data_IF_917557556060
#
_entry.id   IF_917557556060
#
_cell.length_a   1.000
_cell.length_b   1.000
_cell.length_c   1.000
_cell.angle_alpha   90.00
_cell.angle_beta   90.00
_cell.angle_gamma   90.00
#
_symmetry.space_group_name_H-M   'P 1'
#
loop_
_entity.id
_entity.type
_entity.pdbx_description
1 polymer ?
#
# COMPACT_ATOMS: atom_id res chain seq x y z
N UNK A 1 -9.89 13.65 22.20
CA UNK A 1 -10.37 12.76 21.15
C UNK A 1 -9.88 13.08 19.74
N UNK A 2 -10.39 14.37 19.30
CA UNK A 2 -10.04 15.12 18.01
C UNK A 2 -8.51 15.26 17.77
N UNK A 3 -7.37 15.71 18.86
CA UNK A 3 -6.29 15.32 18.97
C UNK A 3 -5.67 14.28 18.41
N UNK A 4 -5.92 13.21 18.59
CA UNK A 4 -5.50 12.09 18.42
C UNK A 4 -5.82 11.78 17.00
N UNK A 5 -7.22 11.66 16.43
CA UNK A 5 -7.86 11.76 15.19
C UNK A 5 -6.53 12.60 13.94
N UNK A 6 -6.23 13.57 13.92
CA UNK A 6 -5.34 14.37 13.50
C UNK A 6 -3.65 14.36 13.43
N UNK A 7 -3.64 13.39 14.43
CA UNK A 7 -2.36 12.60 14.30
C UNK A 7 -1.66 11.41 13.60
N UNK A 8 -3.19 11.13 13.42
CA UNK A 8 -3.42 9.26 12.61
C UNK A 8 -3.40 9.50 10.90
N UNK A 9 -2.56 8.91 10.37
CA UNK A 9 -2.20 8.99 9.18
C UNK A 9 -3.82 8.46 8.30
N UNK A 10 -4.63 7.48 8.75
CA UNK A 10 -5.60 7.33 8.06
C UNK A 10 -6.78 8.18 8.17
N UNK A 11 -6.98 9.20 9.06
CA UNK A 11 -7.64 10.01 8.93
C UNK A 11 -7.33 11.11 7.60
N UNK A 12 -6.55 11.37 7.37
CA UNK A 12 -5.67 12.60 6.46
C UNK A 12 -6.20 11.60 5.13
N UNK A 13 -5.63 9.97 5.00
CA UNK A 13 -6.25 9.15 4.08
C UNK A 13 -7.28 9.51 3.12
N UNK A 14 -8.64 9.66 4.56
CA UNK A 14 -9.92 9.85 4.34
C UNK A 14 -9.89 10.86 3.69
N UNK A 15 -9.33 12.07 4.19
CA UNK A 15 -9.40 13.48 4.13
C UNK A 15 -8.92 13.46 2.31
N UNK A 16 -7.83 13.20 2.06
CA UNK A 16 -7.35 12.75 0.77
C UNK A 16 -8.37 12.61 -0.32
N UNK A 17 -9.17 11.00 0.17
CA UNK A 17 -9.93 10.34 -0.75
C UNK A 17 -11.20 11.54 -0.98
N UNK A 18 -11.83 11.84 -0.22
CA UNK A 18 -13.07 13.06 0.01
C UNK A 18 -12.49 14.26 -0.59
N UNK A 19 -11.34 15.00 -0.58
CA UNK A 19 -10.58 15.70 -2.22
C UNK A 19 -10.70 15.23 -3.16
N UNK A 20 -10.39 14.17 -3.69
CA UNK A 20 -10.56 13.68 -4.65
C UNK A 20 -11.59 13.61 -5.05
N UNK A 21 -12.77 13.03 -4.32
CA UNK A 21 -14.06 12.75 -4.97
C UNK A 21 -14.98 14.32 -5.19
N UNK A 22 -14.35 15.06 -4.29
CA UNK A 22 -14.79 16.68 -4.63
C UNK A 22 -13.92 17.70 -5.98
N UNK A 23 -13.09 16.76 -5.82
CA UNK A 23 -12.99 17.35 -7.60
C UNK A 23 -12.82 16.32 -8.17
N UNK A 24 -13.55 15.19 -8.06
CA UNK A 24 -14.02 14.39 -9.35
C UNK A 24 -15.27 15.00 -9.97
N UNK A 25 -16.29 15.54 -9.20
CA UNK A 25 -17.56 16.30 -8.82
C UNK A 25 -17.73 17.37 -9.93
N UNK A 26 -16.57 18.58 -9.44
CA UNK A 26 -16.01 19.31 -10.41
C UNK A 26 -15.55 19.46 -11.47
N UNK A 27 -14.48 17.87 -12.18
CA UNK A 27 -14.24 17.57 -13.54
C UNK A 27 -15.58 16.96 -13.96
N UNK A 28 -16.54 16.58 -13.78
CA UNK A 28 -17.60 16.18 -14.29
C UNK A 28 -18.39 17.09 -14.66
N UNK A 29 -18.48 18.50 -13.72
CA UNK A 29 -19.12 19.62 -14.65
C UNK A 29 -18.01 20.43 -15.74
N UNK A 30 -17.34 20.49 -15.30
CA UNK A 30 -15.80 21.38 -16.49
C UNK A 30 -16.04 20.06 -17.44
N UNK A 31 -16.01 18.90 -17.85
CA UNK A 31 -16.26 17.91 -18.86
C UNK A 31 -17.69 18.43 -19.73
N UNK A 32 -18.68 18.81 -19.17
CA UNK A 32 -19.86 18.64 -19.44
C UNK A 32 -19.83 19.93 -20.47
N UNK A 33 -18.92 21.07 -19.64
CA UNK A 33 -18.94 22.49 -20.37
C UNK A 33 -18.13 22.28 -21.64
N UNK A 34 -17.02 22.08 -21.14
CA UNK A 34 -15.71 21.50 -21.93
C UNK A 34 -15.22 20.64 -22.95
N UNK A 35 -16.39 19.63 -23.58
CA UNK A 35 -16.20 18.12 -24.26
C UNK A 35 -15.01 18.05 -25.05
N UNK A 36 -14.49 19.33 -25.96
CA UNK A 36 -13.64 19.32 -26.99
C UNK A 36 -11.96 19.41 -26.32
N UNK A 37 -12.48 20.40 -24.96
CA UNK A 37 -10.97 20.57 -24.06
C UNK A 37 -10.88 18.96 -23.66
N UNK A 38 -11.71 18.22 -23.05
CA UNK A 38 -11.31 16.95 -22.76
C UNK A 38 -11.23 15.46 -23.95
N UNK A 39 -11.56 15.80 -24.56
CA UNK A 39 -11.15 14.80 -25.54
C UNK A 39 -9.71 15.11 -25.79
N UNK A 40 -9.18 16.64 -26.20
CA UNK A 40 -8.17 16.76 -26.31
C UNK A 40 -7.24 16.36 -25.23
N UNK A 41 -7.39 16.45 -23.92
CA UNK A 41 -7.38 15.65 -22.75
C UNK A 41 -6.74 14.35 -23.13
N UNK A 42 -8.18 13.38 -22.77
CA UNK A 42 -7.74 12.33 -23.54
C UNK A 42 -7.01 11.70 -24.26
N UNK A 43 -6.99 12.41 -25.77
CA UNK A 43 -6.05 12.11 -26.84
C UNK A 43 -4.61 12.12 -26.46
N UNK A 44 -4.27 12.93 -25.02
CA UNK A 44 -2.70 12.95 -24.85
C UNK A 44 -2.03 11.73 -23.82
N UNK A 45 -3.42 11.05 -23.00
CA UNK A 45 -3.72 10.10 -22.57
C UNK A 45 -3.70 8.77 -23.01
N UNK A 46 -2.78 7.51 -22.07
CA UNK A 46 -3.14 6.67 -22.03
C UNK A 46 -4.68 5.91 -22.44
N UNK A 47 -5.03 5.11 -23.09
CA UNK A 47 -6.52 4.82 -22.76
C UNK A 47 -6.92 4.41 -20.95
N UNK A 48 -8.49 4.16 -21.32
CA UNK A 48 -8.87 4.23 -19.76
C UNK A 48 -9.01 5.42 -18.80
N UNK A 49 -8.52 6.59 -19.08
CA UNK A 49 -8.89 7.99 -18.54
C UNK A 49 -10.40 8.21 -19.45
N UNK A 50 -10.61 9.25 -18.23
CA UNK A 50 -12.47 10.15 -18.16
C UNK A 50 -13.34 9.35 -18.97
N UNK A 51 -13.26 8.02 -18.20
CA UNK A 51 -15.15 7.66 -17.94
C UNK A 51 -16.38 8.16 -17.12
N UNK A 52 -16.42 8.94 -17.51
CA UNK A 52 -17.24 10.25 -16.94
C UNK A 52 -19.21 10.46 -16.93
N UNK A 53 -19.62 9.95 -16.09
CA UNK A 53 -20.95 10.39 -15.81
C UNK A 53 -21.43 11.95 -15.73
N UNK A 54 -22.46 11.99 -16.66
CA UNK A 54 -22.73 13.13 -16.26
C UNK A 54 -23.69 13.86 -15.24
N UNK A 55 -22.97 15.31 -14.68
CA UNK A 55 -23.18 15.49 -13.50
C UNK A 55 -24.34 16.05 -13.02
N UNK A 56 -24.83 15.82 -12.15
CA UNK A 56 -26.45 15.65 -11.77
C UNK A 56 -26.85 17.63 -12.21
N UNK A 57 -28.13 17.56 -12.47
CA UNK A 57 -28.15 19.12 -12.90
C UNK A 57 -28.37 20.37 -11.91
N UNK A 58 -28.78 19.97 -10.58
CA UNK A 58 -28.60 20.91 -9.41
C UNK A 58 -27.02 21.25 -9.09
N UNK A 59 -25.68 20.46 -9.49
CA UNK A 59 -24.63 20.73 -9.23
C UNK A 59 -24.32 21.88 -10.76
N UNK A 60 -24.63 21.09 -11.91
CA UNK A 60 -23.91 22.24 -12.66
C UNK A 60 -24.37 23.17 -12.72
N UNK A 61 -25.79 23.46 -12.05
CA UNK A 61 -26.63 24.93 -11.75
C UNK A 61 -25.68 25.67 -10.48
N UNK A 62 -25.14 24.98 -9.03
CA UNK A 62 -24.69 25.63 -8.26
C UNK A 62 -23.46 25.98 -8.77
N UNK A 63 -22.01 25.38 -9.41
CA UNK A 63 -20.94 25.79 -9.76
C UNK A 63 -21.17 26.76 -10.61
N UNK A 64 -20.60 27.87 -10.62
CA UNK A 64 -20.43 29.14 -11.62
C UNK A 64 -19.23 29.02 -12.80
N UNK A 65 -19.68 29.62 -14.03
CA UNK A 65 -19.19 29.42 -14.78
C UNK A 65 -17.38 30.16 -14.54
N UNK A 66 -16.57 29.72 -14.47
CA UNK A 66 -15.26 30.05 -14.17
C UNK A 66 -14.52 29.38 -14.36
N UNK A 67 -13.01 30.52 -15.02
CA UNK A 67 -11.56 29.60 -15.41
C UNK A 67 -11.28 29.13 -14.18
N UNK A 68 -11.25 28.82 -13.45
CA UNK A 68 -10.63 28.31 -12.37
C UNK A 68 -11.25 26.88 -12.56
N UNK A 69 -12.34 26.76 -13.08
CA UNK A 69 -12.96 24.99 -13.02
C UNK A 69 -12.06 24.82 -13.93
N UNK A 70 -11.11 24.77 -14.35
CA UNK A 70 -10.00 24.41 -15.50
C UNK A 70 -8.81 23.82 -14.24
N UNK A 71 -9.11 24.36 -13.04
CA UNK A 71 -8.51 23.31 -12.37
C UNK A 71 -8.17 22.14 -11.82
N UNK A 72 -9.54 21.78 -11.96
CA UNK A 72 -10.26 20.55 -11.89
C UNK A 72 -10.11 19.31 -12.52
N UNK A 73 -9.11 20.06 -13.75
CA UNK A 73 -8.96 19.10 -14.83
C UNK A 73 -7.23 18.59 -14.39
N UNK A 74 -7.05 17.69 -13.97
CA UNK A 74 -5.43 16.98 -13.97
C UNK A 74 -4.67 17.85 -12.63
N UNK A 75 -5.03 19.24 -12.55
CA UNK A 75 -3.80 20.06 -11.68
C UNK A 75 -4.26 19.77 -9.95
N UNK A 76 -5.29 19.70 -9.60
CA UNK A 76 -5.75 19.35 -8.41
C UNK A 76 -5.66 18.09 -8.04
N UNK A 77 -5.97 16.88 -8.86
CA UNK A 77 -5.23 15.85 -8.98
C UNK A 77 -3.72 15.73 -8.79
N UNK A 78 -3.24 16.20 -9.50
CA UNK A 78 -1.17 16.42 -9.27
C UNK A 78 -0.76 16.79 -7.88
N UNK A 79 -1.63 17.62 -7.19
CA UNK A 79 -1.06 17.87 -5.62
C UNK A 79 -2.05 17.42 -4.85
N UNK A 80 -3.01 16.22 -5.24
CA UNK A 80 -3.18 15.16 -4.09
C UNK A 80 -3.04 13.71 -4.40
N UNK A 81 -2.43 13.65 -5.31
CA UNK A 81 -2.00 11.97 -5.82
C UNK A 81 -0.94 11.79 -4.46
N UNK A 82 0.07 12.61 -4.55
CA UNK A 82 1.62 11.93 -4.07
C UNK A 82 0.62 12.32 -2.07
N UNK A 83 0.52 13.14 -1.37
CA UNK A 83 -0.26 13.19 -0.14
C UNK A 83 -0.91 11.71 -0.14
N UNK A 84 -1.98 11.43 -0.83
CA UNK A 84 -3.03 10.32 -1.03
C UNK A 84 -1.96 9.19 -0.92
N UNK A 85 -1.04 8.94 -1.80
CA UNK A 85 -0.17 7.26 -1.95
C UNK A 85 1.11 7.52 -0.82
N UNK A 86 1.66 8.61 -0.16
CA UNK A 86 2.15 8.41 1.21
C UNK A 86 1.59 8.23 2.14
N UNK A 87 0.28 8.62 2.24
CA UNK A 87 -0.55 8.50 3.55
C UNK A 87 -1.08 7.12 3.69
N UNK A 88 -1.42 6.19 2.31
CA UNK A 88 -1.81 5.16 2.60
C UNK A 88 -0.73 3.75 2.77
N UNK A 89 0.55 3.93 2.00
CA UNK A 89 1.55 3.61 2.90
C UNK A 89 2.11 3.88 4.34
N UNK A 90 2.03 4.57 4.28
CA UNK A 90 2.34 5.57 5.90
C UNK A 90 0.99 4.28 6.95
N UNK A 91 0.05 4.37 6.57
CA UNK A 91 -0.87 3.51 7.19
C UNK A 91 -0.86 1.95 7.20
N UNK A 92 0.15 1.48 6.46
CA UNK A 92 0.77 0.34 6.18
C UNK A 92 1.36 0.13 7.03
N UNK A 93 2.70 0.56 7.28
CA UNK A 93 3.67 0.80 8.45
C UNK A 93 3.01 1.08 9.79
N UNK A 94 2.14 2.20 10.13
CA UNK A 94 1.34 1.88 11.17
C UNK A 94 0.90 0.93 11.68
N UNK A 95 0.30 0.40 11.06
CA UNK A 95 -0.23 -1.27 11.17
C UNK A 95 0.37 -2.38 11.24
N UNK A 96 2.10 -1.97 10.81
CA UNK A 96 2.92 -3.26 11.02
C UNK A 96 3.67 -2.88 12.71
N UNK A 97 4.11 -1.60 12.84
CA UNK A 97 4.22 -1.06 14.28
C UNK A 97 4.68 0.42 14.09
N UNK A 98 5.03 0.54 15.41
CA UNK A 98 5.42 1.84 16.21
C UNK A 98 7.04 2.17 15.29
N UNK A 99 7.68 1.38 15.79
CA UNK A 99 8.82 1.66 15.15
C UNK A 99 9.10 1.87 13.21
N UNK A 100 8.42 0.93 12.50
CA UNK A 100 8.41 0.75 11.17
C UNK A 100 7.74 2.12 10.66
N UNK A 101 6.78 2.54 11.28
CA UNK A 101 6.10 3.44 10.73
C UNK A 101 7.71 4.65 10.86
N UNK A 102 7.57 5.15 12.41
CA UNK A 102 8.49 5.95 12.71
C UNK A 102 9.93 6.18 12.10
N UNK A 103 10.24 4.71 11.51
CA UNK A 103 11.34 4.73 10.66
C UNK A 103 11.28 5.43 9.28
N UNK A 104 10.26 4.98 8.42
CA UNK A 104 9.12 5.49 7.42
C UNK A 104 9.02 6.90 7.39
N UNK A 105 8.10 7.29 8.65
CA UNK A 105 8.29 9.02 8.73
C UNK A 105 9.08 9.74 8.93
N UNK A 106 9.90 9.12 9.28
CA UNK A 106 11.65 9.63 8.98
C UNK A 106 12.72 9.89 7.48
N UNK A 107 12.08 9.32 6.62
CA UNK A 107 12.38 8.66 5.29
C UNK A 107 11.50 9.69 4.35
N UNK A 108 10.39 10.43 5.13
CA UNK A 108 9.27 11.23 3.88
C UNK A 108 9.81 12.03 3.37
N UNK A 109 10.42 12.89 3.69
CA UNK A 109 11.70 14.00 2.40
C UNK A 109 12.11 13.16 1.20
N UNK A 110 12.77 11.89 1.42
CA UNK A 110 13.66 11.16 0.57
C UNK A 110 12.59 10.65 -0.35
N UNK A 111 11.16 10.28 0.57
CA UNK A 111 10.17 9.39 -0.14
C UNK A 111 9.63 10.36 -1.24
N UNK A 112 9.08 11.44 -0.46
CA UNK A 112 8.77 12.81 -0.74
C UNK A 112 9.27 13.39 -2.52
N UNK A 113 10.47 13.46 -2.45
CA UNK A 113 11.30 13.42 -3.06
C UNK A 113 11.43 12.22 -4.74
N UNK A 114 12.03 11.33 -4.15
CA UNK A 114 11.71 10.43 -5.22
C UNK A 114 10.84 10.02 -5.97
N UNK A 115 9.57 10.27 -5.27
CA UNK A 115 8.04 10.12 -5.50
C UNK A 115 7.82 11.39 -6.85
N UNK A 116 7.78 12.44 -6.01
CA UNK A 116 7.88 13.49 -7.10
C UNK A 116 8.74 13.72 -8.31
N UNK A 117 9.66 13.48 -8.17
CA UNK A 117 10.60 13.36 -9.15
C UNK A 117 10.06 12.27 -10.52
N UNK A 118 9.50 10.83 -9.78
CA UNK A 118 8.89 9.98 -10.71
C UNK A 118 7.51 11.06 -11.20
N UNK A 119 6.94 11.41 -10.61
CA UNK A 119 5.23 12.21 -11.44
C UNK A 119 5.85 13.52 -12.22
N UNK A 120 6.74 13.95 -12.02
CA UNK A 120 7.40 14.77 -12.94
C UNK A 120 8.05 14.41 -14.61
N UNK A 121 8.77 13.24 -14.03
CA UNK A 121 9.30 12.68 -15.25
C UNK A 121 7.96 11.97 -16.02
N UNK A 122 7.00 11.35 -15.52
CA UNK A 122 5.77 11.12 -15.75
C UNK A 122 4.59 12.05 -16.37
N UNK A 123 4.86 13.71 -15.85
CA UNK A 123 4.10 14.64 -16.80
C UNK A 123 4.79 15.06 -18.04
N UNK A 124 6.25 14.61 -18.05
CA UNK A 124 6.81 15.04 -18.92
C UNK A 124 6.84 13.85 -20.23
N UNK A 125 6.64 12.55 -19.98
CA UNK A 125 6.42 11.95 -20.87
C UNK A 125 5.05 11.71 -21.42
N UNK A 126 4.13 11.99 -20.51
CA UNK A 126 2.67 12.24 -21.33
C UNK A 126 2.16 13.62 -21.21
N UNK A 127 2.53 14.23 -21.99
CA UNK A 127 2.63 15.88 -22.24
C UNK A 127 1.29 16.05 -22.76
N UNK A 128 0.70 16.99 -21.36
CA UNK A 128 -0.69 17.62 -21.95
C UNK A 128 -0.47 19.07 -22.17
N UNK A 129 -1.89 20.43 -22.61
CA UNK A 129 -1.51 21.15 -22.52
C UNK A 129 -1.21 22.02 -20.61
N UNK A 130 -1.47 20.67 -19.74
CA UNK A 130 -1.35 21.06 -18.50
C UNK A 130 0.09 21.14 -17.80
N UNK A 131 1.17 20.56 -18.65
CA UNK A 131 2.29 19.20 -17.39
C UNK A 131 2.99 20.75 -17.29
N UNK A 132 3.37 21.84 -17.72
CA UNK A 132 3.93 22.87 -16.75
C UNK A 132 3.90 23.26 -15.43
N UNK A 133 1.85 23.17 -15.52
CA UNK A 133 1.49 23.79 -14.21
C UNK A 133 1.13 22.15 -13.17
N UNK A 134 1.09 21.02 -13.99
CA UNK A 134 0.73 20.02 -13.18
C UNK A 134 2.97 19.88 -12.17
N UNK A 135 3.39 19.78 -13.05
CA UNK A 135 4.62 19.98 -12.35
C UNK A 135 5.17 21.16 -11.48
N UNK A 136 4.22 22.16 -11.56
CA UNK A 136 4.81 23.17 -10.63
C UNK A 136 4.08 23.13 -9.42
N UNK A 137 2.56 22.20 -9.68
CA UNK A 137 1.87 21.83 -8.29
C UNK A 137 2.43 20.22 -7.63
N UNK A 138 2.87 19.90 -8.67
CA UNK A 138 3.81 18.36 -7.95
C UNK A 138 5.19 18.73 -7.40
N UNK A 139 5.66 19.79 -7.28
CA UNK A 139 6.74 20.51 -6.78
C UNK A 139 6.06 20.81 -5.45
N UNK A 140 5.26 21.88 -5.34
CA UNK A 140 4.79 21.94 -4.26
C UNK A 140 3.92 21.59 -3.40
N UNK A 141 3.31 20.22 -4.07
CA UNK A 141 2.91 19.20 -2.84
C UNK A 141 4.38 18.34 -2.84
N UNK A 142 5.18 18.46 -3.30
CA UNK A 142 6.00 17.63 -2.72
C UNK A 142 7.15 18.22 -1.39
N UNK A 143 6.49 19.27 -1.67
CA UNK A 143 7.64 20.90 -0.16
C UNK A 143 6.73 20.15 0.72
N UNK A 144 4.91 20.56 0.78
CA UNK A 144 4.04 20.57 1.84
C UNK A 144 3.76 19.26 2.78
N UNK A 145 3.53 17.92 1.37
CA UNK A 145 2.82 16.89 1.88
C UNK A 145 4.24 16.14 3.46
N UNK A 146 5.50 16.01 2.97
CA UNK A 146 5.97 15.70 3.92
C UNK A 146 6.55 16.46 5.20
N UNK A 147 6.01 17.92 4.70
CA UNK A 147 6.33 19.23 5.81
C UNK A 147 4.78 18.56 7.06
N UNK A 148 3.61 18.79 6.44
CA UNK A 148 2.79 18.15 7.49
C UNK A 148 2.58 16.89 7.43
N UNK A 149 3.12 15.94 6.99
CA UNK A 149 2.85 14.65 7.68
C UNK A 149 4.57 14.44 8.84
N UNK A 150 5.00 15.29 8.75
CA UNK A 150 5.76 15.69 10.39
C UNK A 150 4.62 15.97 11.78
N UNK A 151 3.27 16.51 10.94
CA UNK A 151 2.89 16.23 12.57
C UNK A 151 1.96 14.88 13.15
N UNK A 152 2.70 14.00 12.31
CA UNK A 152 2.11 12.28 12.37
C UNK A 152 2.91 12.17 13.52
N UNK A 153 2.41 11.47 14.55
CA UNK A 153 2.99 10.63 15.64
C UNK A 153 2.85 9.13 15.66
N UNK A 154 4.05 8.09 15.62
CA UNK A 154 3.61 7.01 16.10
C UNK A 154 3.30 6.74 17.20
N UNK A 155 1.67 5.92 17.31
CA UNK A 155 0.97 5.44 18.66
C UNK A 155 2.24 4.47 18.92
N UNK A 156 1.83 4.70 20.68
CA UNK A 156 2.80 3.85 21.60
C UNK A 156 1.84 2.21 21.84
N UNK A 157 0.90 1.79 20.46
CA UNK A 157 -0.13 0.71 20.52
C UNK A 157 1.22 -0.71 20.15
N UNK A 158 0.99 -1.53 21.13
CA UNK A 158 1.40 -2.66 20.49
C UNK A 158 1.28 -3.17 18.85
N UNK A 159 2.58 -4.09 18.82
CA UNK A 159 2.73 -4.08 16.87
C UNK A 159 1.52 -4.67 16.43
N UNK A 160 2.15 -4.66 14.88
CA UNK A 160 1.37 -5.37 14.33
C UNK A 160 0.41 -7.07 15.30
N UNK A 161 -0.70 -7.24 14.93
CA UNK A 161 -1.34 -8.59 15.64
C UNK A 161 -0.68 -9.43 15.29
N UNK A 162 -1.50 -10.56 14.49
CA UNK A 162 -1.32 -11.51 14.19
C UNK A 162 -0.18 -11.00 12.39
N UNK A 163 0.65 -11.43 11.94
CA UNK A 163 1.28 -11.11 10.86
C UNK A 163 0.30 -11.18 9.81
N UNK A 164 -0.72 -12.60 9.56
CA UNK A 164 -1.95 -12.93 9.08
C UNK A 164 -2.59 -11.59 8.83
N UNK A 165 -3.19 -11.33 9.76
CA UNK A 165 -4.12 -9.59 10.10
C UNK A 165 -3.52 -8.73 9.45
N UNK A 166 -2.22 -8.52 9.52
CA UNK A 166 -1.65 -7.24 8.67
C UNK A 166 -1.77 -7.79 7.02
N UNK A 167 -1.17 -8.97 6.99
CA UNK A 167 -1.38 -8.92 5.13
C UNK A 167 -2.84 -8.75 4.31
N UNK A 168 -4.09 -9.18 5.05
CA UNK A 168 -5.17 -9.16 5.09
C UNK A 168 -5.43 -7.73 4.98
N UNK A 169 -4.90 -7.04 6.48
CA UNK A 169 -5.46 -5.78 6.18
C UNK A 169 -4.67 -4.78 5.42
N UNK A 170 -3.52 -5.27 4.50
CA UNK A 170 -2.82 -4.67 3.68
C UNK A 170 -3.39 -4.67 2.04
N UNK A 171 -3.73 -5.79 1.80
CA UNK A 171 -4.28 -6.04 0.55
C UNK A 171 -5.90 -5.76 0.61
N UNK A 172 -6.70 -5.30 1.55
CA UNK A 172 -7.68 -4.92 1.41
C UNK A 172 -7.93 -3.60 1.47
N UNK A 173 -7.10 -3.20 2.22
CA UNK A 173 -6.22 -1.70 1.78
C UNK A 173 -5.86 -1.33 0.37
N UNK A 174 -5.16 -2.16 -0.19
CA UNK A 174 -4.67 -1.95 -1.54
C UNK A 174 -5.59 -2.06 -2.59
N UNK A 175 -6.29 -2.82 -2.35
CA UNK A 175 -7.87 -2.70 -3.37
C UNK A 175 -8.56 -1.51 -3.29
N UNK A 176 -8.33 -1.11 -2.01
CA UNK A 176 -9.16 0.13 -1.99
C UNK A 176 -8.50 1.33 -2.64
N UNK A 177 -7.39 1.27 -2.20
CA UNK A 177 -6.57 2.01 -3.18
C UNK A 177 -6.87 2.21 -4.49
N UNK A 178 -6.62 0.70 -5.22
CA UNK A 178 -6.98 0.53 -6.52
C UNK A 178 -8.00 1.36 -7.24
N UNK A 179 -9.10 0.75 -6.18
CA UNK A 179 -10.64 1.14 -6.94
C UNK A 179 -10.38 3.01 -6.73
N UNK A 180 -9.88 3.61 -5.80
CA UNK A 180 -9.69 5.22 -5.22
C UNK A 180 -8.71 5.93 -6.76
N UNK A 181 -7.76 4.93 -7.37
CA UNK A 181 -6.84 5.20 -8.19
C UNK A 181 -7.89 5.37 -9.72
N UNK A 182 -8.63 4.11 -9.76
CA UNK A 182 -9.46 3.65 -10.84
C UNK A 182 -10.46 4.74 -11.11
N UNK A 183 -11.62 4.82 -10.05
CA UNK A 183 -12.42 5.76 -10.08
C UNK A 183 -12.28 7.41 -10.13
N UNK A 184 -11.60 7.42 -8.78
CA UNK A 184 -10.93 8.97 -8.39
C UNK A 184 -9.84 9.65 -9.40
N UNK A 185 -8.90 9.20 -9.30
CA UNK A 185 -7.38 9.29 -9.64
C UNK A 185 -7.58 9.08 -11.46
N UNK A 186 -8.31 8.82 -12.12
CA UNK A 186 -8.23 8.30 -13.73
C UNK A 186 -9.68 9.01 -13.85
N UNK A 187 -10.39 9.77 -13.10
CA UNK A 187 -11.62 10.62 -13.65
C UNK A 187 -12.35 9.34 -13.94
N UNK A 188 -12.44 7.71 -13.83
CA UNK A 188 -13.60 7.15 -14.08
C UNK A 188 -15.14 6.73 -13.49
N UNK A 189 -15.27 7.95 -12.80
CA UNK A 189 -16.99 7.98 -12.24
C UNK A 189 -17.55 7.01 -12.91
N UNK A 190 -17.66 6.64 -14.18
CA UNK A 190 -18.37 5.39 -14.81
C UNK A 190 -18.34 4.04 -13.96
N UNK A 191 -16.85 4.01 -14.01
CA UNK A 191 -16.89 2.83 -13.12
C UNK A 191 -17.48 1.81 -11.38
N UNK A 192 -17.62 3.73 -10.91
CA UNK A 192 -17.83 3.61 -9.62
C UNK A 192 -19.32 2.41 -9.15
N UNK A 193 -20.55 2.58 -10.01
CA UNK A 193 -21.27 1.17 -9.76
C UNK A 193 -20.77 -0.45 -9.80
N UNK A 194 -19.85 -0.09 -10.81
CA UNK A 194 -19.27 -1.84 -10.81
C UNK A 194 -18.21 -1.90 -10.16
N UNK A 195 -17.69 -1.03 -9.27
CA UNK A 195 -16.93 -1.20 -7.84
C UNK A 195 -17.29 -1.38 -6.81
N UNK A 196 -18.68 -0.86 -6.74
CA UNK A 196 -19.53 -0.74 -5.46
C UNK A 196 -19.28 -2.05 -4.99
N UNK A 197 -19.75 -3.43 -5.25
CA UNK A 197 -19.76 -4.48 -4.72
C UNK A 197 -18.36 -5.19 -3.97
N UNK A 198 -17.47 -4.53 -4.86
CA UNK A 198 -15.69 -4.58 -4.65
C UNK A 198 -15.33 -3.63 -3.13
N UNK A 199 -15.64 -2.30 -3.32
CA UNK A 199 -15.39 -1.59 -2.13
C UNK A 199 -16.13 -2.29 -0.67
N UNK A 200 -17.12 -2.81 -0.95
CA UNK A 200 -17.70 -3.23 0.26
C UNK A 200 -17.47 -4.70 0.57
N UNK A 201 -16.99 -5.43 -0.46
CA UNK A 201 -16.39 -6.43 0.25
C UNK A 201 -14.77 -6.24 0.68
N UNK A 202 -14.37 -5.29 0.17
CA UNK A 202 -12.97 -5.19 0.30
C UNK A 202 -12.97 -4.46 2.22
N UNK A 203 -14.24 -3.27 2.20
CA UNK A 203 -14.22 -2.59 3.45
C UNK A 203 -14.34 -4.07 4.26
N UNK A 204 -15.54 -4.76 4.40
CA UNK A 204 -15.65 -6.00 5.28
C UNK A 204 -14.53 -6.92 5.72
N UNK A 205 -13.71 -7.40 4.42
CA UNK A 205 -12.16 -7.54 4.86
C UNK A 205 -11.33 -6.64 5.85
N UNK A 206 -11.59 -5.75 5.68
CA UNK A 206 -10.31 -5.17 5.92
C UNK A 206 -11.20 -4.97 7.55
N UNK A 207 -12.49 -4.49 7.86
CA UNK A 207 -12.99 -4.21 9.41
C UNK A 207 -12.49 -5.95 10.22
N UNK A 208 -12.74 -6.63 8.99
CA UNK A 208 -12.70 -8.04 10.14
C UNK A 208 -11.17 -8.34 10.57
N UNK A 209 -10.40 -8.23 9.36
CA UNK A 209 -8.62 -7.83 9.60
C UNK A 209 -8.76 -6.78 10.74
N UNK A 210 -8.96 -6.02 10.60
CA UNK A 210 -8.61 -4.73 11.29
C UNK A 210 -9.28 -5.63 13.32
N UNK A 211 -10.40 -6.09 13.20
CA UNK A 211 -10.88 -6.76 14.59
C UNK A 211 -9.97 -8.00 15.18
N UNK A 212 -9.31 -8.54 13.95
CA UNK A 212 -8.91 -9.90 14.63
C UNK A 212 -7.31 -9.59 14.78
N UNK A 213 -6.96 -8.22 14.37
CA UNK A 213 -5.37 -7.72 15.15
C UNK A 213 -5.64 -7.41 16.28
N UNK A 214 -7.12 -6.53 16.85
CA UNK A 214 -7.22 -6.21 18.01
C UNK A 214 -7.24 -6.92 19.22
N UNK A 215 -7.86 -8.46 19.01
CA UNK A 215 -7.90 -9.39 20.32
C UNK A 215 -6.04 -9.64 20.31
N UNK A 216 -4.92 -9.11 19.85
CA UNK A 216 -3.74 -9.72 20.02
C UNK A 216 -3.54 -10.61 19.76
N UNK A 217 -1.85 -10.77 19.47
CA UNK A 217 -0.96 -11.92 19.25
C UNK A 217 -0.49 -12.61 19.83
N UNK A 218 -0.21 -14.22 20.24
CA UNK A 218 0.44 -14.67 20.74
C UNK A 218 2.12 -14.33 20.64
N UNK A 219 3.13 -14.16 21.19
CA UNK A 219 4.49 -14.09 20.59
C UNK A 219 4.70 -14.50 19.73
N UNK A 220 5.16 -14.15 18.12
CA UNK A 220 5.48 -14.95 16.85
C UNK A 220 6.74 -16.11 17.37
N UNK A 221 6.73 -17.39 17.01
CA UNK A 221 7.94 -18.30 17.27
C UNK A 221 9.50 -17.65 16.19
N UNK A 222 10.62 -18.38 16.56
CA UNK A 222 11.44 -17.94 15.65
C UNK A 222 11.12 -17.39 14.23
N UNK A 223 10.84 -18.45 13.42
CA UNK A 223 10.68 -18.22 11.96
C UNK A 223 9.66 -16.92 11.28
N UNK A 224 8.79 -16.96 12.43
CA UNK A 224 7.67 -15.98 11.92
C UNK A 224 8.11 -14.79 12.30
N UNK A 225 9.19 -14.76 13.34
CA UNK A 225 9.94 -13.52 14.12
C UNK A 225 10.80 -12.81 13.16
N UNK A 226 11.26 -13.43 12.11
CA UNK A 226 12.51 -13.21 11.32
C UNK A 226 12.02 -13.25 10.18
N UNK A 227 10.90 -13.11 9.34
CA UNK A 227 9.94 -12.98 8.63
C UNK A 227 9.38 -11.56 8.70
N UNK A 228 8.60 -11.29 9.86
CA UNK A 228 8.13 -10.04 10.91
C UNK A 228 9.71 -9.08 10.69
N UNK A 229 10.48 -8.78 10.99
CA UNK A 229 11.69 -8.10 10.90
C UNK A 229 12.29 -8.05 9.39
N UNK A 230 12.23 -9.03 8.89
CA UNK A 230 12.67 -8.86 7.30
C UNK A 230 11.52 -7.88 6.58
N UNK A 231 10.88 -8.07 6.49
CA UNK A 231 9.36 -7.35 6.22
C UNK A 231 9.32 -5.80 6.59
N UNK A 232 9.59 -5.73 7.66
CA UNK A 232 9.68 -4.49 8.84
C UNK A 232 10.48 -3.14 7.77
N UNK A 233 11.43 -4.39 7.63
CA UNK A 233 12.41 -3.94 7.22
C UNK A 233 12.42 -3.33 5.41
N UNK A 234 11.92 -4.74 5.10
CA UNK A 234 11.53 -4.29 3.58
C UNK A 234 10.53 -2.88 3.08
N UNK A 235 9.84 -2.52 4.26
CA UNK A 235 8.44 -1.80 4.22
C UNK A 235 9.46 -0.51 4.58
N UNK A 236 10.72 -0.20 4.83
CA UNK A 236 11.33 0.94 4.91
C UNK A 236 12.02 1.31 4.24
N UNK A 237 13.06 0.28 3.79
CA UNK A 237 13.47 0.59 2.45
C UNK A 237 12.86 0.73 1.32
N UNK A 238 11.48 0.25 1.22
CA UNK A 238 11.27 0.20 0.05
C UNK A 238 10.24 1.75 -0.45
N UNK A 239 10.04 1.60 0.69
CA UNK A 239 9.30 3.46 1.00
C UNK A 239 9.60 4.24 -0.03
N UNK A 240 11.15 4.43 0.12
CA UNK A 240 11.74 5.71 -0.98
C UNK A 240 11.49 5.00 -2.40
N UNK A 241 12.09 4.09 -3.52
CA UNK A 241 12.11 3.75 -4.51
C UNK A 241 10.71 3.07 -4.83
N UNK A 242 9.67 3.00 -4.00
CA UNK A 242 8.38 2.21 -4.46
C UNK A 242 8.08 3.24 -5.82
N UNK A 243 7.58 4.30 -6.09
CA UNK A 243 6.94 4.52 -7.13
C UNK A 243 8.19 4.32 -8.27
N UNK A 244 9.14 4.80 -8.58
CA UNK A 244 10.13 4.60 -9.33
C UNK A 244 10.21 3.59 -9.60
N UNK A 245 10.58 2.08 -8.91
CA UNK A 245 10.51 0.75 -9.45
C UNK A 245 8.86 0.72 -10.36
N UNK A 246 7.93 1.33 -9.39
CA UNK A 246 6.28 0.95 -10.26
C UNK A 246 6.70 1.56 -11.98
N UNK A 247 6.76 2.58 -11.71
CA UNK A 247 7.42 3.78 -13.56
C UNK A 247 8.11 2.69 -13.95
N UNK A 248 9.13 2.52 -13.48
CA UNK A 248 10.85 1.54 -13.97
C UNK A 248 10.05 0.33 -15.12
N UNK A 249 9.11 -0.21 -14.82
CA UNK A 249 8.13 -1.09 -15.61
C UNK A 249 7.52 -0.65 -16.86
N UNK A 250 6.83 0.53 -16.69
CA UNK A 250 6.31 0.73 -17.74
C UNK A 250 6.68 1.70 -18.29
N UNK A 251 7.71 2.60 -18.37
CA UNK A 251 8.52 3.20 -18.89
C UNK A 251 9.74 2.68 -19.61
N UNK A 252 9.65 1.29 -19.45
CA UNK A 252 10.72 0.24 -20.28
C UNK A 252 12.21 -0.10 -19.66
N UNK A 253 12.28 0.31 -18.42
CA UNK A 253 13.29 -0.30 -17.61
C UNK A 253 13.12 -1.20 -17.03
N UNK A 254 12.20 -2.04 -17.27
CA UNK A 254 11.73 -3.42 -16.45
C UNK A 254 13.49 -3.88 -15.85
N UNK A 255 14.41 -4.00 -16.15
CA UNK A 255 15.52 -4.56 -15.71
C UNK A 255 16.37 -3.85 -14.66
N UNK A 256 16.28 -2.71 -14.82
CA UNK A 256 16.45 -1.59 -13.57
C UNK A 256 15.87 -1.67 -12.82
N UNK A 257 14.33 -1.71 -12.79
CA UNK A 257 13.29 -1.64 -11.74
C UNK A 257 13.65 -2.87 -11.15
N UNK A 258 13.46 -3.96 -11.43
CA UNK A 258 13.59 -5.67 -10.71
C UNK A 258 14.90 -5.25 -10.02
N UNK A 259 16.25 -4.84 -10.65
CA UNK A 259 17.42 -4.88 -9.83
C UNK A 259 17.52 -3.97 -8.19
N UNK A 260 16.49 -3.26 -8.45
CA UNK A 260 16.36 -2.25 -7.25
C UNK A 260 15.51 -2.46 -6.72
N UNK A 261 14.47 -3.54 -7.05
CA UNK A 261 13.18 -4.31 -6.34
C UNK A 261 14.08 -5.24 -5.55
N UNK A 262 14.95 -6.18 -5.94
CA UNK A 262 15.50 -7.32 -5.84
C UNK A 262 16.75 -6.90 -4.94
N UNK A 263 17.44 -5.74 -4.95
CA UNK A 263 18.44 -5.08 -4.03
C UNK A 263 17.47 -4.60 -2.50
N UNK A 264 16.08 -4.06 -2.74
CA UNK A 264 15.52 -3.18 -1.27
C UNK A 264 14.94 -5.11 -0.62
N UNK A 265 14.51 -6.00 -1.32
CA UNK A 265 14.50 -7.30 -0.92
C UNK A 265 15.36 -7.85 0.04
N UNK A 266 16.93 -8.20 -0.89
CA UNK A 266 18.39 -8.71 0.08
C UNK A 266 18.58 -7.65 0.86
N UNK A 267 18.57 -6.37 0.79
CA UNK A 267 18.89 -5.94 2.08
C UNK A 267 18.19 -5.55 3.04
N UNK A 268 16.81 -5.98 2.86
CA UNK A 268 16.01 -6.26 3.95
C UNK A 268 16.41 -7.51 4.67
N UNK A 269 16.18 -8.51 4.30
CA UNK A 269 16.58 -9.90 5.04
C UNK A 269 18.07 -9.77 5.37
N UNK A 270 19.10 -9.37 4.74
CA UNK A 270 20.24 -8.75 5.55
C UNK A 270 20.14 -8.07 7.17
N UNK A 271 19.48 -7.16 6.93
CA UNK A 271 19.29 -6.09 8.19
C UNK A 271 18.54 -7.11 9.16
N UNK A 272 17.77 -7.75 9.15
CA UNK A 272 16.80 -8.73 9.59
C UNK A 272 17.54 -10.21 9.78
N UNK A 273 18.63 -9.87 9.58
CA UNK A 273 19.38 -11.50 9.86
C UNK A 273 18.66 -12.42 9.44
N UNK A 274 18.02 -12.54 8.23
CA UNK A 274 16.61 -13.70 8.09
C UNK A 274 17.11 -14.99 7.45
N UNK A 275 18.38 -14.86 7.29
CA UNK A 275 19.15 -16.32 5.96
C UNK A 275 19.01 -17.33 6.72
N UNK A 276 18.33 -17.48 7.36
CA UNK A 276 18.52 -19.31 7.73
C UNK A 276 17.64 -20.12 6.56
N UNK A 277 17.86 -21.38 6.78
CA UNK A 277 17.12 -22.51 5.66
C UNK A 277 15.78 -22.69 5.63
N UNK A 278 14.91 -22.43 6.88
CA UNK A 278 13.44 -22.22 6.99
C UNK A 278 12.79 -20.93 5.78
N UNK A 279 13.73 -20.13 6.16
CA UNK A 279 12.96 -18.90 5.00
C UNK A 279 13.41 -19.00 3.56
N UNK A 280 14.12 -19.54 2.99
CA UNK A 280 14.75 -20.13 1.71
C UNK A 280 13.11 -20.90 1.17
N UNK A 281 13.07 -21.96 2.31
CA UNK A 281 11.51 -22.67 2.06
C UNK A 281 10.61 -21.81 1.80
N UNK A 282 10.03 -21.56 3.14
CA UNK A 282 9.26 -20.42 2.87
C UNK A 282 9.41 -18.73 1.33
N UNK A 283 10.17 -18.50 1.39
CA UNK A 283 10.27 -17.65 -0.04
C UNK A 283 10.27 -18.99 -1.22
N UNK A 284 10.50 -19.78 -1.33
CA UNK A 284 10.42 -20.66 -2.45
C UNK A 284 8.45 -21.02 -2.52
N UNK A 285 8.18 -21.52 -1.41
CA UNK A 285 6.83 -21.65 -1.41
C UNK A 285 6.00 -19.90 -1.83
N UNK A 286 6.72 -19.11 -0.81
CA UNK A 286 5.75 -17.75 -1.01
C UNK A 286 5.89 -17.38 -2.89
N UNK A 287 7.14 -17.59 -3.83
CA UNK A 287 7.35 -17.49 -4.92
C UNK A 287 6.38 -18.17 -5.66
N UNK A 288 6.58 -19.73 -5.45
CA UNK A 288 5.36 -20.51 -6.19
C UNK A 288 3.71 -19.97 -6.22
N UNK A 289 3.29 -19.66 -4.88
CA UNK A 289 1.91 -18.85 -5.06
C UNK A 289 1.92 -17.61 -5.18
N UNK A 290 2.67 -17.06 -4.94
CA UNK A 290 2.67 -15.49 -5.96
C UNK A 290 2.85 -15.43 -7.15
N UNK A 291 2.98 -16.52 -7.46
CA UNK A 291 3.79 -16.40 -9.61
C UNK A 291 1.97 -16.95 -9.87
N UNK A 292 1.20 -18.04 -9.20
CA UNK A 292 0.14 -17.99 -9.82
C UNK A 292 -0.60 -17.27 -9.38
N UNK A 293 -0.63 -16.68 -8.21
CA UNK A 293 -1.52 -15.24 -8.18
C UNK A 293 -1.49 -13.95 -9.65
N UNK A 294 0.12 -14.09 -9.79
CA UNK A 294 0.41 -13.44 -10.41
C UNK A 294 0.01 -13.50 -12.06
N UNK A 295 -0.51 -14.83 -12.54
CA UNK A 295 -1.28 -15.30 -13.42
C UNK A 295 -2.89 -15.49 -13.64
N UNK A 296 -3.41 -14.80 -12.40
CA UNK A 296 -4.86 -14.66 -12.07
C UNK A 296 -5.54 -13.56 -13.47
N UNK A 297 -6.77 -14.44 -14.18
CA UNK A 297 -7.35 -13.16 -15.08
C UNK A 297 -7.52 -11.74 -14.08
N UNK A 298 -7.19 -10.75 -14.57
CA UNK A 298 -7.22 -9.27 -13.85
C UNK A 298 -7.59 -8.18 -15.18
N UNK A 299 -8.01 -7.23 -14.57
CA UNK A 299 -7.94 -6.28 -15.42
C UNK A 299 -7.20 -5.57 -15.62
N UNK A 300 -6.25 -5.10 -14.53
CA UNK A 300 -5.29 -4.22 -14.32
C UNK A 300 -4.13 -5.06 -13.53
N UNK A 301 -3.48 -4.49 -14.29
CA UNK A 301 -1.61 -5.40 -13.63
C UNK A 301 -1.41 -5.17 -11.97
N UNK A 302 -1.62 -3.99 -11.50
CA UNK A 302 -1.74 -3.94 -10.08
C UNK A 302 -2.70 -4.87 -9.21
N UNK A 303 -3.55 -5.29 -10.05
CA UNK A 303 -4.12 -6.31 -9.18
C UNK A 303 -4.05 -7.38 -8.99
N UNK A 304 -3.40 -8.05 -9.89
CA UNK A 304 -2.42 -9.34 -10.36
C UNK A 304 -1.23 -8.91 -9.30
N UNK A 305 -0.59 -7.93 -9.35
CA UNK A 305 0.93 -7.65 -8.66
C UNK A 305 0.23 -7.22 -7.04
N UNK A 306 -0.83 -7.03 -6.60
CA UNK A 306 -1.57 -7.21 -4.92
C UNK A 306 -1.32 -8.55 -4.96
N UNK A 307 -2.29 -9.58 -5.74
CA UNK A 307 -2.73 -10.89 -5.42
C UNK A 307 -1.94 -11.75 -5.42
N UNK A 308 -0.34 -11.90 -5.98
CA UNK A 308 1.13 -12.00 -5.94
C UNK A 308 1.51 -11.73 -4.63
N UNK A 309 1.60 -10.35 -4.33
CA UNK A 309 2.40 -10.07 -2.85
C UNK A 309 1.16 -10.67 -1.43
N UNK A 310 0.32 -10.78 -1.55
CA UNK A 310 -0.72 -11.26 -0.61
C UNK A 310 -0.71 -12.70 -0.58
N UNK A 311 -0.50 -13.53 -1.86
CA UNK A 311 -0.22 -14.97 -2.15
C UNK A 311 1.16 -15.15 -0.81
N UNK A 312 2.03 -14.68 -2.11
CA UNK A 312 4.25 -14.54 -1.37
C UNK A 312 3.58 -14.99 0.09
N UNK A 313 3.40 -13.53 0.37
CA UNK A 313 3.13 -13.31 2.17
C UNK A 313 2.69 -14.20 2.96
N UNK A 314 1.47 -14.68 2.20
CA UNK A 314 0.27 -15.90 2.79
C UNK A 314 0.79 -17.40 2.88
N UNK A 315 1.56 -17.61 1.96
CA UNK A 315 2.50 -19.46 1.89
C UNK A 315 3.77 -18.89 2.71
N UNK A 316 4.53 -18.01 2.47
CA UNK A 316 5.83 -17.56 3.26
C UNK A 316 5.37 -18.09 4.76
N UNK A 317 4.00 -17.31 5.42
CA UNK A 317 3.88 -16.81 6.65
C UNK A 317 3.33 -18.02 7.36
N UNK A 318 2.36 -19.04 6.41
CA UNK A 318 2.02 -20.51 6.29
C UNK A 318 3.23 -21.44 6.96
N UNK A 319 4.63 -21.63 5.78
CA UNK A 319 5.41 -22.43 5.96
C UNK A 319 6.17 -21.82 7.19
N UNK A 320 6.32 -20.55 7.69
CA UNK A 320 7.05 -20.09 8.82
C UNK A 320 6.28 -20.46 10.62
N UNK A 321 4.78 -20.67 9.96
CA UNK A 321 4.02 -20.84 11.16
C UNK A 321 4.01 -22.50 11.41
N UNK A 322 4.26 -23.25 10.60
CA UNK A 322 3.88 -24.63 10.32
C UNK A 322 5.55 -25.04 11.33
N UNK A 323 6.39 -24.45 10.31
CA UNK A 323 8.28 -24.97 10.95
C UNK A 323 8.10 -24.80 12.73
N UNK A 324 7.36 -23.24 13.30
CA UNK A 324 7.59 -22.97 14.44
C UNK A 324 6.53 -24.09 15.71
N UNK A 325 5.92 -24.48 14.94
CA UNK A 325 4.95 -25.53 15.33
C UNK A 325 5.67 -26.59 15.95
N UNK A 326 6.21 -27.61 14.40
CA UNK A 326 7.15 -28.71 14.47
C UNK A 326 8.37 -28.24 15.37
N UNK A 327 9.09 -27.31 15.84
CA UNK A 327 10.25 -26.84 17.03
C UNK A 327 9.51 -26.97 18.25
N UNK A 328 8.27 -26.73 18.48
CA UNK A 328 7.71 -26.57 20.04
C UNK A 328 7.07 -28.64 20.08
N UNK A 329 6.45 -28.73 19.53
CA UNK A 329 6.62 -30.46 19.27
C UNK A 329 7.68 -31.09 19.67
N UNK A 330 8.57 -31.01 18.87
CA UNK A 330 9.97 -31.92 18.89
C UNK A 330 10.96 -31.80 20.39
N UNK A 331 10.61 -29.97 20.78
CA UNK A 331 11.56 -29.69 22.47
C UNK A 331 10.31 -29.71 23.58
N UNK A 332 9.20 -30.18 23.09
CA UNK A 332 8.11 -30.97 24.58
C UNK A 332 8.69 -32.42 24.85
N UNK A 333 9.14 -33.00 23.37
CA UNK A 333 9.46 -34.46 23.91
C UNK A 333 10.69 -35.02 24.32
N UNK A 334 11.56 -33.97 24.19
CA UNK A 334 12.96 -33.71 24.39
C UNK A 334 12.80 -33.19 26.42
N UNK A 335 12.18 -32.45 26.42
CA UNK A 335 12.08 -32.38 27.95
C UNK A 335 11.34 -33.08 28.57
N UNK A 336 10.43 -33.34 28.27
CA UNK A 336 9.51 -34.50 29.04
C UNK A 336 10.34 -35.98 29.56
N UNK A 337 11.74 -36.26 28.79
CA UNK A 337 12.67 -37.45 28.92
C UNK A 337 13.86 -37.43 30.03
N UNK A 338 13.98 -35.46 29.93
CA UNK A 338 14.85 -35.54 30.63
C UNK A 338 14.04 -35.00 32.28
N UNK A 339 12.56 -35.20 32.36
CA UNK A 339 12.08 -35.09 33.68
C UNK A 339 11.59 -36.13 34.19
N UNK A 340 11.67 -37.57 33.90
CA UNK A 340 11.58 -38.81 33.89
C UNK A 340 12.47 -38.87 35.51
N UNK A 341 11.90 -39.02 36.44
CA UNK A 341 12.35 -39.51 38.13
C UNK A 341 13.18 -40.78 38.01
N UNK A 342 14.74 -40.38 37.62
CA UNK A 342 15.45 -41.14 37.90
C UNK A 342 14.66 -42.43 39.06
N UNK A 343 14.44 -43.86 38.63
CA UNK A 343 13.54 -45.00 39.19
C UNK A 343 14.68 -45.33 40.12
N UNK A 344 14.70 -45.25 41.45
CA UNK A 344 15.36 -45.30 42.36
C UNK A 344 15.39 -46.79 42.22
N UNK A 345 16.23 -47.49 41.69
CA UNK A 345 17.17 -49.45 42.15
C UNK A 345 17.28 -49.60 43.06
N UNK A 346 16.07 -50.05 43.71
CA UNK A 346 15.95 -50.60 44.61
C UNK A 346 16.42 -51.70 44.39
N UNK A 347 17.92 -52.54 44.51
CA UNK A 347 18.85 -53.46 44.83
C UNK A 347 19.18 -53.21 46.33
N UNK A 348 18.14 -54.05 47.27
CA UNK A 348 18.68 -54.32 48.67
C UNK A 348 17.55 -55.27 49.22
N UNK A 349 17.65 -56.65 48.57
CA UNK A 349 17.34 -58.08 49.50
C UNK A 349 18.04 -59.31 48.32
#
# INVERSE_FOLDING_TARGET
MAARLLRHPGFWLLVAVLAGLVNQMFFSVYAAREPQRVAALASALPPGWFDLVAPPAWLDRLVPRSPLLALAALRVQAGIELPFTMLAYLVVCRWFGADVFGRALRSRWLASAAWTATFCLVEMWLPTPYTAQDVAVRIVSGLIAPALLGALRPDGRRGAGSFGSFALSAAALGGLVLVVYDVVLLYNLGHARAAAPAVGALAVVLGFARAWAARGSARPGPAVGALVAAFGEFLVLFFVPALPIRYGFVVGHGALAAALGLGVVAASVWRAEAYRAAHLVAAGAGFVVGFVCLCAPARYVEVRLLLAAAGFLGAAWSVCRISDSRQRSTGAESGAESSRPATLSSRDR
#
